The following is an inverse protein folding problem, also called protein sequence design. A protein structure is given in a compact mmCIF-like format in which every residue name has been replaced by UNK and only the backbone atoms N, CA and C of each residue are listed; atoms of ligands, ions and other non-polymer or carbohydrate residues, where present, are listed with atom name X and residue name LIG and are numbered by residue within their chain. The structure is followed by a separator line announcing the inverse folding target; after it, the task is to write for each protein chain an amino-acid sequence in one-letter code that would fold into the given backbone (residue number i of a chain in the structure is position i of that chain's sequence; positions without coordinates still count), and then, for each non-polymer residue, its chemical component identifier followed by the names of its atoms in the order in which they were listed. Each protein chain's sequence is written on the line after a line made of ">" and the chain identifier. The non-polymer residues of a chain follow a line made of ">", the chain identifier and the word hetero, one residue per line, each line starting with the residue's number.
data_IF_512004361485
#
_entry.id   IF_512004361485
#
_cell.length_a   1.000
_cell.length_b   1.000
_cell.length_c   1.000
_cell.angle_alpha   90.00
_cell.angle_beta   90.00
_cell.angle_gamma   90.00
#
_symmetry.space_group_name_H-M   'P 1'
#
loop_
_entity.id
_entity.type
_entity.pdbx_description
1 polymer ?
#
# COMPACT_ATOMS: atom_id res chain seq x y z
N UNK A 1 52.07 -74.84 41.82
CA UNK A 1 51.26 -74.13 41.19
C UNK A 1 51.21 -72.77 41.85
N UNK A 2 51.37 -72.07 41.17
CA UNK A 2 51.46 -70.33 42.03
C UNK A 2 50.41 -69.65 42.92
N UNK A 3 50.56 -69.17 43.81
CA UNK A 3 49.93 -68.62 44.95
C UNK A 3 48.89 -66.99 44.21
N UNK A 4 47.98 -66.80 44.40
CA UNK A 4 47.53 -65.57 44.23
C UNK A 4 48.08 -64.33 44.36
N UNK A 5 48.79 -63.37 43.58
CA UNK A 5 48.82 -62.04 44.18
C UNK A 5 47.77 -61.16 44.63
N UNK A 6 47.43 -61.18 46.28
CA UNK A 6 46.86 -59.73 46.75
C UNK A 6 46.94 -58.48 46.39
N UNK A 7 46.32 -57.77 45.90
CA UNK A 7 46.37 -56.40 45.62
C UNK A 7 45.60 -55.79 46.75
N UNK A 8 46.10 -54.69 47.13
CA UNK A 8 45.29 -54.02 48.25
C UNK A 8 44.66 -53.00 47.59
N UNK A 9 43.06 -52.93 47.64
CA UNK A 9 42.13 -51.71 47.25
C UNK A 9 42.93 -50.26 47.06
N UNK A 10 42.69 -49.79 46.34
CA UNK A 10 42.92 -48.05 46.08
C UNK A 10 42.46 -47.68 46.51
N UNK A 11 42.48 -46.79 47.36
CA UNK A 11 41.86 -45.85 48.44
C UNK A 11 41.43 -44.53 47.85
N UNK A 12 40.50 -44.48 46.96
CA UNK A 12 39.37 -43.50 46.48
C UNK A 12 39.75 -41.69 47.45
N UNK A 13 40.75 -41.33 47.13
CA UNK A 13 40.55 -40.00 47.72
C UNK A 13 39.62 -39.39 46.70
N UNK A 14 38.50 -38.57 47.99
CA UNK A 14 37.22 -37.64 47.33
C UNK A 14 37.61 -37.13 46.28
N UNK A 15 37.72 -37.39 45.26
CA UNK A 15 38.19 -35.89 43.80
C UNK A 15 37.19 -34.76 43.98
N UNK A 16 37.82 -33.79 44.46
CA UNK A 16 37.15 -32.41 44.76
C UNK A 16 36.99 -32.09 42.90
N UNK A 17 35.89 -32.16 42.48
CA UNK A 17 35.53 -31.36 41.15
C UNK A 17 36.48 -30.35 40.76
N UNK A 18 37.06 -30.65 39.98
CA UNK A 18 37.93 -29.00 39.19
C UNK A 18 36.44 -28.13 39.65
N UNK A 19 36.31 -27.07 40.38
CA UNK A 19 35.63 -25.63 40.36
C UNK A 19 35.06 -25.79 39.05
N UNK A 20 33.90 -25.90 38.72
CA UNK A 20 32.71 -25.67 37.82
C UNK A 20 32.90 -24.71 37.42
N UNK A 21 33.40 -24.52 36.26
CA UNK A 21 33.84 -23.17 35.14
C UNK A 21 32.01 -22.32 35.86
N UNK A 22 32.81 -20.83 36.31
CA UNK A 22 31.56 -20.15 36.45
C UNK A 22 30.69 -19.54 34.88
N UNK A 23 30.65 -20.39 34.07
CA UNK A 23 30.61 -20.35 32.73
C UNK A 23 28.79 -20.17 32.38
N UNK A 24 28.75 -18.74 32.13
CA UNK A 24 27.19 -18.93 32.00
C UNK A 24 26.84 -17.15 32.63
N UNK A 25 26.66 -17.43 33.83
CA UNK A 25 26.93 -16.51 34.60
C UNK A 25 26.89 -15.24 34.86
N UNK A 26 28.31 -15.50 34.69
CA UNK A 26 29.12 -13.83 34.41
C UNK A 26 28.84 -13.05 32.80
N UNK A 27 28.64 -13.70 32.16
CA UNK A 27 28.38 -13.40 30.27
C UNK A 27 27.01 -12.97 30.06
N UNK A 28 26.02 -12.90 31.10
CA UNK A 28 24.70 -13.14 31.22
C UNK A 28 24.87 -10.82 31.10
N UNK A 29 24.10 -10.18 30.14
CA UNK A 29 24.00 -9.02 29.56
C UNK A 29 24.03 -8.05 30.87
N UNK A 30 23.32 -8.55 32.27
CA UNK A 30 22.82 -7.96 32.84
C UNK A 30 24.18 -7.63 33.89
N UNK A 31 25.11 -8.92 34.04
CA UNK A 31 25.87 -8.89 35.30
C UNK A 31 26.96 -8.22 34.64
N UNK A 32 27.34 -7.96 33.19
CA UNK A 32 28.57 -7.80 32.66
C UNK A 32 28.17 -6.54 32.27
N UNK A 33 27.07 -5.92 32.65
CA UNK A 33 26.54 -3.83 32.59
C UNK A 33 26.79 -3.96 33.51
N UNK A 34 26.41 -4.14 34.79
CA UNK A 34 26.77 -4.12 36.26
C UNK A 34 28.16 -4.03 36.24
N UNK A 35 28.59 -4.98 36.56
CA UNK A 35 30.48 -4.89 36.50
C UNK A 35 31.25 -4.29 35.58
N UNK A 36 31.02 -3.54 34.37
CA UNK A 36 31.24 -2.75 33.68
C UNK A 36 30.85 -1.53 34.41
N UNK A 37 29.84 -0.81 34.68
CA UNK A 37 29.39 -0.11 35.75
C UNK A 37 30.30 0.46 37.02
N UNK A 38 30.35 -0.71 37.67
CA UNK A 38 31.19 -1.34 38.70
C UNK A 38 32.45 -0.74 38.43
N UNK A 39 33.43 -0.88 37.39
CA UNK A 39 34.65 -0.63 37.14
C UNK A 39 34.85 0.85 36.49
N UNK A 40 33.64 1.39 35.83
CA UNK A 40 33.95 2.47 35.39
C UNK A 40 33.72 3.82 36.76
N UNK A 41 32.97 3.31 37.67
CA UNK A 41 33.13 3.95 38.77
C UNK A 41 34.40 3.91 40.22
N UNK A 42 34.33 2.96 40.01
CA UNK A 42 36.30 2.60 40.33
C UNK A 42 37.44 3.17 39.74
N UNK A 43 37.45 3.49 38.16
CA UNK A 43 38.20 4.20 37.65
C UNK A 43 38.19 5.44 37.55
N UNK A 44 36.90 6.12 38.06
CA UNK A 44 36.71 7.32 38.11
C UNK A 44 37.34 8.22 39.79
N UNK A 45 36.88 7.08 40.61
CA UNK A 45 37.76 7.27 41.87
C UNK A 45 39.33 7.55 41.71
N UNK A 46 39.68 6.37 40.76
CA UNK A 46 41.42 6.33 40.89
C UNK A 46 41.56 7.58 40.35
N UNK A 47 40.59 7.99 39.12
CA UNK A 47 41.48 9.42 38.68
C UNK A 47 41.43 10.47 39.72
N UNK A 48 40.35 10.66 40.67
CA UNK A 48 40.03 11.45 41.67
C UNK A 48 41.55 11.11 43.04
N UNK A 49 41.38 10.37 42.63
CA UNK A 49 42.99 9.94 43.71
C UNK A 49 44.18 10.27 43.55
N UNK A 50 44.25 10.22 42.05
CA UNK A 50 45.53 10.62 40.71
C UNK A 50 46.19 11.96 41.21
N UNK A 51 44.49 12.72 41.18
CA UNK A 51 44.62 14.40 41.16
C UNK A 51 44.98 14.82 42.83
N UNK A 52 44.03 14.20 43.51
CA UNK A 52 44.66 14.55 45.56
C UNK A 52 46.57 13.67 45.19
N UNK A 53 47.16 13.02 44.75
CA UNK A 53 48.34 12.48 44.61
C UNK A 53 49.24 13.40 44.00
N UNK A 54 48.75 14.25 43.21
CA UNK A 54 49.42 15.19 42.33
C UNK A 54 49.20 16.63 43.13
N UNK A 55 48.44 16.78 43.45
CA UNK A 55 48.70 18.14 44.54
C UNK A 55 48.94 18.00 45.94
N UNK A 56 49.01 16.78 46.60
CA UNK A 56 49.90 16.37 47.67
C UNK A 56 51.22 17.00 47.42
N UNK A 57 51.93 16.39 46.00
CA UNK A 57 53.16 16.42 45.24
C UNK A 57 53.14 17.84 45.58
N UNK A 58 52.61 18.69 44.97
CA UNK A 58 52.26 20.20 44.47
C UNK A 58 52.80 20.79 45.70
N UNK A 59 51.90 20.35 46.71
CA UNK A 59 52.42 21.09 48.08
C UNK A 59 53.70 20.51 48.75
N UNK A 60 53.94 19.88 48.51
CA UNK A 60 55.59 18.94 49.27
C UNK A 60 56.50 19.85 48.01
N UNK A 61 56.19 20.14 47.23
CA UNK A 61 57.22 20.20 46.15
C UNK A 61 57.47 21.96 46.27
N UNK A 62 56.36 22.62 47.28
CA UNK A 62 56.82 24.36 47.28
C UNK A 62 56.21 24.80 46.16
N UNK A 63 55.79 24.53 45.58
CA UNK A 63 55.46 24.82 43.90
C UNK A 63 54.10 25.43 43.27
N UNK A 64 53.96 26.19 44.87
CA UNK A 64 52.77 26.97 44.27
C UNK A 64 52.71 28.57 43.63
N UNK A 65 54.10 28.57 42.88
CA UNK A 65 54.24 29.51 42.16
C UNK A 65 53.86 29.48 40.70
N UNK A 66 52.76 29.92 40.25
CA UNK A 66 52.50 30.79 39.22
C UNK A 66 51.37 30.27 38.46
N UNK A 67 50.27 31.58 38.28
CA UNK A 67 49.23 31.44 37.77
C UNK A 67 48.21 30.18 37.61
N UNK A 68 47.00 29.85 38.70
CA UNK A 68 45.67 29.82 38.14
C UNK A 68 44.53 30.96 38.52
N UNK A 69 44.27 30.75 37.28
CA UNK A 69 42.46 32.11 36.99
C UNK A 69 41.78 31.33 37.53
N UNK A 70 40.21 32.17 38.26
CA UNK A 70 39.57 31.95 38.65
C UNK A 70 38.67 30.51 38.89
N UNK A 71 38.92 29.65 39.54
CA UNK A 71 38.45 28.72 40.18
C UNK A 71 39.08 27.87 41.11
N UNK A 72 38.79 27.72 42.34
CA UNK A 72 39.30 27.07 43.62
C UNK A 72 40.09 25.69 43.18
N UNK A 73 41.44 26.06 43.17
CA UNK A 73 42.50 24.77 42.58
C UNK A 73 42.20 23.57 43.63
N UNK A 74 41.93 22.52 43.08
CA UNK A 74 41.90 21.65 43.91
C UNK A 74 42.86 21.15 44.91
N UNK A 75 44.46 22.24 44.57
CA UNK A 75 45.43 21.95 45.40
C UNK A 75 45.26 23.28 46.26
N UNK A 76 44.39 23.90 46.52
CA UNK A 76 44.23 25.12 47.67
C UNK A 76 43.13 24.36 48.33
N UNK A 77 41.84 23.51 47.59
CA UNK A 77 40.86 22.79 48.58
C UNK A 77 41.79 21.98 49.66
N UNK A 78 42.50 20.85 49.04
CA UNK A 78 43.23 19.79 49.56
C UNK A 78 43.46 20.55 51.00
N UNK A 79 44.51 21.82 50.79
CA UNK A 79 45.21 22.33 51.37
C UNK A 79 44.56 22.69 52.95
N UNK A 80 43.34 23.09 52.78
CA UNK A 80 42.40 23.46 53.71
C UNK A 80 41.72 22.58 54.23
N UNK A 81 41.52 21.43 53.77
CA UNK A 81 41.10 20.63 54.44
C UNK A 81 41.96 20.00 55.32
N UNK A 82 42.97 19.40 54.79
CA UNK A 82 44.23 18.56 56.05
C UNK A 82 44.61 20.07 56.69
N UNK A 83 44.45 21.55 56.81
CA UNK A 83 44.79 22.12 57.33
C UNK A 83 43.37 22.34 59.19
N UNK A 84 41.84 21.97 58.47
CA UNK A 84 41.00 22.12 58.98
C UNK A 84 41.01 20.65 59.73
N UNK A 85 41.19 19.59 59.57
CA UNK A 85 41.51 18.33 60.30
C UNK A 85 42.45 17.92 60.89
N UNK A 86 43.38 18.91 61.14
CA UNK A 86 44.72 18.58 61.59
C UNK A 86 45.49 17.51 61.43
N UNK A 87 45.43 17.17 60.22
CA UNK A 87 46.16 15.79 59.86
C UNK A 87 47.25 16.52 59.60
N UNK A 88 48.85 15.66 59.51
CA UNK A 88 50.52 16.31 59.00
C UNK A 88 49.91 15.76 57.89
N UNK A 89 51.00 16.61 56.88
CA UNK A 89 50.77 15.94 55.54
C UNK A 89 51.17 15.31 55.43
N UNK A 90 52.52 14.65 56.13
CA UNK A 90 53.22 13.49 56.17
C UNK A 90 52.27 11.60 56.22
N UNK A 91 50.97 12.31 57.56
CA UNK A 91 50.40 11.05 57.57
C UNK A 91 48.93 11.26 56.64
N UNK A 92 48.68 12.34 55.99
CA UNK A 92 47.73 12.77 54.54
C UNK A 92 48.33 11.83 53.42
N UNK A 93 49.54 11.77 53.24
CA UNK A 93 50.33 11.14 52.13
C UNK A 93 49.78 9.61 52.09
N UNK A 94 50.30 9.32 53.57
CA UNK A 94 50.90 7.48 53.76
C UNK A 94 48.66 6.99 53.54
N UNK A 95 48.29 8.03 54.44
CA UNK A 95 46.67 7.23 53.56
C UNK A 95 46.26 7.03 52.45
N UNK A 96 46.62 8.39 51.40
CA UNK A 96 46.06 8.45 49.61
C UNK A 96 46.86 7.17 49.02
N UNK A 97 48.09 7.97 49.60
CA UNK A 97 48.90 6.03 49.12
C UNK A 97 48.17 4.59 48.97
N UNK A 98 47.90 4.51 50.83
CA UNK A 98 47.31 3.33 50.69
C UNK A 98 46.04 3.08 50.02
N UNK A 99 45.32 4.26 50.30
CA UNK A 99 43.78 4.09 49.14
C UNK A 99 43.82 3.83 47.81
N UNK A 100 45.02 4.80 47.56
CA UNK A 100 45.57 4.23 46.33
C UNK A 100 45.70 2.50 46.26
N UNK A 101 46.89 2.29 46.82
CA UNK A 101 47.10 0.77 46.54
C UNK A 101 45.98 -0.39 46.62
N UNK A 102 44.73 0.22 47.72
CA UNK A 102 43.43 -0.26 47.59
C UNK A 102 43.16 -0.19 46.49
N UNK A 103 42.82 0.47 46.09
CA UNK A 103 41.82 0.68 44.52
C UNK A 103 42.93 0.21 43.31
N UNK A 104 43.94 0.30 43.69
CA UNK A 104 44.67 -0.47 42.64
C UNK A 104 44.13 -1.97 42.76
N UNK A 105 44.06 -2.52 43.77
CA UNK A 105 44.25 -4.08 44.22
C UNK A 105 42.82 -4.54 43.64
N UNK A 106 42.10 -3.35 44.14
CA UNK A 106 40.17 -3.54 43.74
C UNK A 106 40.06 -3.65 41.88
N UNK A 107 40.78 -2.75 41.37
CA UNK A 107 41.14 -2.46 39.95
C UNK A 107 41.28 -3.73 39.38
N UNK A 108 42.13 -4.27 40.19
CA UNK A 108 42.73 -6.11 39.45
C UNK A 108 41.92 -6.77 39.38
N UNK A 109 41.21 -6.77 41.00
CA UNK A 109 40.34 -7.53 41.32
C UNK A 109 38.61 -7.97 40.36
N UNK A 110 38.47 -6.79 39.75
CA UNK A 110 37.49 -6.21 38.83
C UNK A 110 38.02 -6.23 37.12
N UNK A 111 39.13 -6.21 37.05
CA UNK A 111 40.12 -7.01 35.64
C UNK A 111 39.89 -8.47 35.38
N UNK A 112 40.21 -9.11 36.46
CA UNK A 112 40.28 -10.78 36.85
C UNK A 112 39.12 -11.12 35.82
N UNK A 113 37.92 -11.35 35.82
CA UNK A 113 37.11 -11.58 35.16
C UNK A 113 36.95 -12.22 33.47
N UNK A 114 37.57 -10.48 33.47
CA UNK A 114 37.90 -10.34 31.66
C UNK A 114 39.20 -10.96 31.15
N UNK A 115 39.64 -11.49 32.15
CA UNK A 115 40.80 -12.07 31.44
C UNK A 115 40.96 -13.28 30.50
N UNK A 116 39.51 -14.12 30.53
CA UNK A 116 39.66 -15.22 29.69
C UNK A 116 39.30 -14.52 28.56
N UNK A 117 39.13 -13.70 28.04
CA UNK A 117 38.99 -13.07 26.49
C UNK A 117 40.16 -12.69 25.84
N UNK A 118 41.22 -11.95 26.91
CA UNK A 118 42.35 -11.63 26.39
C UNK A 118 43.69 -12.50 26.35
N UNK A 119 43.63 -13.63 27.39
CA UNK A 119 44.45 -14.97 27.39
C UNK A 119 44.21 -16.09 26.56
N UNK A 120 45.00 -16.08 25.74
CA UNK A 120 44.84 -17.21 24.53
C UNK A 120 44.89 -18.50 25.34
N UNK A 121 45.43 -18.76 26.16
CA UNK A 121 45.29 -20.21 27.39
C UNK A 121 43.74 -20.18 28.19
N UNK A 122 42.80 -19.65 27.58
CA UNK A 122 41.46 -19.88 28.33
C UNK A 122 40.77 -20.50 27.94
N UNK A 123 39.84 -21.24 29.02
CA UNK A 123 38.84 -22.46 28.71
C UNK A 123 38.16 -21.55 27.65
N UNK A 124 37.39 -22.79 26.43
CA UNK A 124 36.87 -22.60 25.43
C UNK A 124 35.83 -22.13 25.48
N UNK A 125 35.39 -22.46 27.01
CA UNK A 125 33.65 -22.09 27.43
C UNK A 125 33.51 -20.49 27.45
N UNK A 126 34.64 -20.10 28.01
CA UNK A 126 34.30 -18.75 28.50
C UNK A 126 34.60 -18.14 27.05
N UNK A 127 35.41 -18.44 26.12
CA UNK A 127 35.48 -17.66 24.68
C UNK A 127 34.48 -17.55 24.13
N UNK A 128 33.64 -18.95 23.86
CA UNK A 128 32.38 -19.22 23.28
C UNK A 128 31.07 -18.41 24.40
N UNK A 129 31.60 -18.04 25.44
CA UNK A 129 29.75 -17.45 26.18
C UNK A 129 30.41 -15.71 25.75
N UNK A 130 31.87 -14.75 25.44
CA UNK A 130 32.06 -14.00 24.83
C UNK A 130 31.31 -13.61 23.46
N UNK A 131 31.59 -15.14 22.69
CA UNK A 131 31.31 -14.39 21.56
C UNK A 131 30.12 -14.93 21.58
N UNK A 132 29.07 -15.66 21.80
CA UNK A 132 27.48 -15.59 22.04
C UNK A 132 26.72 -14.57 22.47
N UNK A 133 27.25 -13.74 23.54
CA UNK A 133 26.90 -12.07 24.21
C UNK A 133 27.44 -11.00 23.01
N UNK A 134 28.37 -11.58 21.93
CA UNK A 134 28.85 -10.33 21.17
C UNK A 134 27.96 -10.62 19.86
N UNK A 135 27.80 -11.91 19.85
CA UNK A 135 26.31 -12.05 18.45
C UNK A 135 25.14 -11.59 19.02
N UNK A 136 24.73 -11.87 20.55
CA UNK A 136 23.20 -11.40 20.85
C UNK A 136 23.22 -9.77 20.69
N UNK A 137 24.11 -9.29 20.90
CA UNK A 137 24.35 -7.68 21.06
C UNK A 137 24.09 -7.28 19.42
N UNK A 138 24.93 -7.99 18.24
CA UNK A 138 24.87 -7.42 17.53
C UNK A 138 23.65 -7.15 16.67
N UNK A 139 22.73 -8.85 16.90
CA UNK A 139 21.45 -9.44 16.09
C UNK A 139 20.68 -8.61 16.87
N UNK A 140 20.54 -7.83 18.17
CA UNK A 140 19.79 -7.09 19.00
C UNK A 140 20.24 -5.43 17.82
N UNK A 141 21.02 -5.05 17.70
CA UNK A 141 21.53 -4.08 16.95
C UNK A 141 20.50 -3.89 15.78
N UNK A 142 20.53 -5.03 15.13
CA UNK A 142 20.59 -5.39 13.54
C UNK A 142 18.60 -5.52 14.21
N UNK A 143 18.06 -6.00 14.81
CA UNK A 143 17.30 -6.07 15.04
C UNK A 143 16.09 -4.75 14.93
N UNK A 144 16.72 -4.05 15.91
CA UNK A 144 15.86 -2.50 16.55
C UNK A 144 15.94 -1.53 15.20
N UNK A 145 17.07 -1.48 13.91
CA UNK A 145 16.90 -1.11 13.26
C UNK A 145 15.76 -1.30 11.91
N UNK A 146 15.73 -3.19 11.82
CA UNK A 146 15.06 -3.19 10.99
C UNK A 146 13.13 -3.45 11.65
N UNK A 147 13.35 -3.71 12.96
CA UNK A 147 11.69 -2.75 13.51
C UNK A 147 11.75 -1.14 12.97
N UNK A 148 12.42 -0.41 13.52
CA UNK A 148 12.91 0.76 12.58
C UNK A 148 12.42 1.23 11.48
N UNK A 149 13.10 0.72 10.35
CA UNK A 149 12.67 0.17 8.88
C UNK A 149 11.03 -0.18 8.32
N UNK A 150 11.01 -1.14 8.98
CA UNK A 150 9.57 -1.64 8.62
C UNK A 150 8.57 -1.23 9.54
N UNK A 151 8.63 -0.32 10.31
CA UNK A 151 7.67 0.73 11.16
C UNK A 151 7.55 2.13 9.95
N UNK A 152 8.53 2.60 9.34
CA UNK A 152 8.66 3.44 8.57
C UNK A 152 8.04 3.22 7.56
N UNK A 153 8.27 1.93 6.36
CA UNK A 153 7.94 1.29 5.34
C UNK A 153 5.71 1.36 5.84
N UNK A 154 5.22 0.87 7.01
CA UNK A 154 4.07 0.43 6.75
C UNK A 154 3.84 2.03 7.20
N UNK A 155 4.01 2.62 7.96
CA UNK A 155 3.79 4.25 8.02
C UNK A 155 3.67 5.45 6.55
N UNK A 156 4.40 5.11 5.68
CA UNK A 156 4.65 5.38 4.81
C UNK A 156 3.92 4.79 3.86
N UNK A 157 3.61 3.51 3.81
CA UNK A 157 1.88 3.13 2.65
C UNK A 157 0.85 3.46 3.34
N UNK A 158 0.78 3.66 4.52
CA UNK A 158 -0.32 4.56 5.36
C UNK A 158 -0.67 6.20 5.23
N UNK A 159 0.40 6.19 5.03
CA UNK A 159 0.46 8.20 4.02
C UNK A 159 -0.19 8.54 2.91
N UNK A 160 0.60 7.16 1.86
CA UNK A 160 -0.47 7.31 0.71
C UNK A 160 -1.85 6.74 0.91
N UNK A 161 -2.40 5.67 1.66
CA UNK A 161 -3.58 5.53 1.65
C UNK A 161 -5.12 6.56 1.72
N UNK A 162 -4.90 8.01 2.10
CA UNK A 162 -5.56 9.31 1.72
C UNK A 162 -5.69 9.28 0.15
N UNK A 163 -4.15 9.82 -0.32
CA UNK A 163 -4.34 10.55 -2.05
C UNK A 163 -4.58 9.18 -2.52
N UNK A 164 -4.66 7.56 -2.38
CA UNK A 164 -5.83 6.65 -3.40
C UNK A 164 -7.28 7.05 -3.06
N UNK A 165 -7.71 7.19 -1.70
CA UNK A 165 -8.80 7.44 -1.69
C UNK A 165 -9.19 8.84 -2.27
N UNK A 166 -8.69 9.95 -2.36
CA UNK A 166 -8.67 11.19 -3.13
C UNK A 166 -8.87 10.64 -4.18
N UNK A 167 -8.10 10.42 -5.01
CA UNK A 167 -7.80 9.54 -6.39
C UNK A 167 -8.85 8.79 -6.97
N UNK A 168 -9.47 7.85 -6.12
CA UNK A 168 -10.94 7.81 -6.38
C UNK A 168 -12.12 8.23 -6.49
N UNK A 169 -11.98 9.10 -5.37
CA UNK A 169 -13.27 9.99 -5.39
C UNK A 169 -13.37 11.24 -6.37
N UNK A 170 -12.03 11.40 -6.86
CA UNK A 170 -12.12 12.72 -8.13
C UNK A 170 -12.61 11.47 -9.57
N UNK A 171 -11.87 10.41 -9.69
CA UNK A 171 -12.49 9.33 -10.45
C UNK A 171 -14.22 9.15 -10.95
N UNK A 172 -14.43 9.33 -9.44
CA UNK A 172 -15.99 9.25 -9.25
C UNK A 172 -16.74 10.59 -9.83
N UNK A 173 -16.62 11.19 -9.30
CA UNK A 173 -16.49 12.70 -9.73
C UNK A 173 -16.55 13.15 -11.11
N UNK A 174 -15.46 13.06 -11.87
CA UNK A 174 -15.73 13.12 -12.97
C UNK A 174 -16.31 11.99 -14.02
N UNK A 175 -16.23 10.83 -13.63
CA UNK A 175 -17.73 9.92 -14.10
C UNK A 175 -19.32 10.63 -14.02
N UNK A 176 -19.20 10.96 -12.76
CA UNK A 176 -20.82 11.46 -12.85
C UNK A 176 -20.75 12.89 -13.59
N UNK A 177 -19.56 13.71 -13.90
CA UNK A 177 -19.77 14.77 -14.77
C UNK A 177 -20.25 14.80 -16.14
N UNK A 178 -19.59 12.97 -16.58
CA UNK A 178 -19.48 12.52 -17.64
C UNK A 178 -20.94 11.97 -17.93
N UNK A 179 -21.68 11.51 -17.02
CA UNK A 179 -22.32 11.10 -17.62
C UNK A 179 -24.19 11.77 -17.30
N UNK A 180 -24.07 13.42 -16.18
CA UNK A 180 -24.67 14.41 -16.63
C UNK A 180 -24.63 15.17 -17.78
N UNK A 181 -23.66 14.75 -18.71
CA UNK A 181 -22.85 16.06 -19.62
C UNK A 181 -24.24 15.16 -21.00
N UNK A 182 -23.78 14.10 -20.63
CA UNK A 182 -24.23 12.92 -22.19
C UNK A 182 -25.58 13.36 -21.79
N UNK A 183 -26.32 12.81 -20.72
CA UNK A 183 -27.93 13.17 -20.43
C UNK A 183 -28.02 14.19 -20.94
N UNK A 184 -27.60 15.66 -20.45
CA UNK A 184 -27.80 16.49 -21.18
C UNK A 184 -27.94 16.84 -22.84
N UNK A 185 -26.90 15.82 -23.06
CA UNK A 185 -27.01 16.07 -24.76
C UNK A 185 -27.70 15.43 -25.45
N UNK A 186 -27.99 13.89 -24.62
CA UNK A 186 -29.54 13.51 -25.19
C UNK A 186 -30.68 14.06 -24.85
N UNK A 187 -30.71 15.02 -23.81
CA UNK A 187 -31.89 15.67 -23.72
C UNK A 187 -32.27 16.45 -24.83
N UNK A 188 -31.28 17.42 -25.40
CA UNK A 188 -31.22 19.00 -26.58
C UNK A 188 -31.25 17.87 -27.56
N UNK A 189 -30.83 16.79 -27.88
CA UNK A 189 -31.06 16.03 -29.24
C UNK A 189 -32.81 15.45 -29.16
N UNK A 190 -33.28 15.23 -28.29
CA UNK A 190 -34.64 15.00 -28.30
C UNK A 190 -35.41 16.33 -28.00
N UNK A 191 -35.32 17.28 -27.96
CA UNK A 191 -35.94 18.43 -27.71
C UNK A 191 -35.51 18.77 -29.66
N UNK A 192 -34.68 18.86 -29.96
CA UNK A 192 -34.22 19.11 -31.50
C UNK A 192 -35.17 18.31 -32.46
N UNK A 193 -35.37 16.05 -32.19
CA UNK A 193 -36.39 15.52 -32.86
C UNK A 193 -37.84 16.03 -32.69
N UNK A 194 -37.90 16.57 -31.59
CA UNK A 194 -39.21 16.80 -30.95
C UNK A 194 -39.60 18.21 -32.14
N UNK A 195 -38.54 19.20 -32.04
CA UNK A 195 -39.19 20.37 -32.99
C UNK A 195 -38.89 20.42 -34.73
N UNK A 196 -38.51 19.55 -34.49
CA UNK A 196 -38.35 18.41 -36.36
C UNK A 196 -39.64 17.66 -36.57
N UNK A 197 -40.43 16.94 -35.57
CA UNK A 197 -41.54 16.37 -35.82
C UNK A 197 -42.53 17.35 -35.81
N UNK A 198 -42.72 18.38 -35.60
CA UNK A 198 -43.48 19.33 -35.11
C UNK A 198 -43.52 20.09 -36.55
N UNK A 199 -42.22 20.45 -37.19
CA UNK A 199 -42.27 21.32 -38.34
C UNK A 199 -42.41 20.60 -39.35
N UNK A 200 -42.35 18.97 -39.52
CA UNK A 200 -42.67 18.42 -40.71
C UNK A 200 -44.23 17.74 -40.33
N UNK A 201 -45.26 17.94 -39.23
CA UNK A 201 -46.53 17.94 -39.27
C UNK A 201 -47.00 19.49 -40.06
N UNK A 202 -46.16 20.18 -39.54
CA UNK A 202 -47.13 21.61 -39.81
C UNK A 202 -46.69 21.60 -41.44
N UNK A 203 -46.16 21.41 -42.14
CA UNK A 203 -45.78 21.12 -43.14
C UNK A 203 -46.59 19.88 -44.05
N UNK A 204 -46.66 18.84 -43.90
CA UNK A 204 -47.59 18.11 -44.18
C UNK A 204 -49.28 18.67 -44.16
N UNK A 205 -49.50 19.26 -42.92
CA UNK A 205 -50.67 19.78 -43.22
C UNK A 205 -50.67 20.80 -43.80
N UNK A 206 -50.02 21.40 -44.12
CA UNK A 206 -50.01 22.62 -45.38
C UNK A 206 -50.10 22.04 -46.87
N UNK A 207 -49.44 20.90 -46.89
CA UNK A 207 -49.40 20.30 -48.56
C UNK A 207 -51.06 19.31 -48.28
N UNK A 208 -50.92 18.58 -47.70
CA UNK A 208 -51.81 17.99 -47.57
C UNK A 208 -53.30 18.17 -48.42
N UNK A 209 -53.67 20.32 -47.99
CA UNK A 209 -55.25 20.24 -48.93
C UNK A 209 -54.39 20.50 -50.23
N UNK A 210 -53.08 20.85 -50.37
CA UNK A 210 -52.80 21.14 -52.15
C UNK A 210 -53.16 19.24 -52.77
N UNK A 211 -52.45 18.62 -52.07
CA UNK A 211 -52.29 17.13 -52.73
C UNK A 211 -53.83 16.81 -53.14
N UNK A 212 -54.80 16.84 -52.04
CA UNK A 212 -56.62 16.94 -52.40
C UNK A 212 -56.86 17.34 -53.73
N UNK A 213 -56.56 18.60 -53.42
CA UNK A 213 -56.57 19.46 -54.73
C UNK A 213 -56.16 18.89 -56.31
N UNK A 214 -54.99 18.73 -56.02
CA UNK A 214 -54.03 18.25 -57.58
C UNK A 214 -54.77 16.83 -57.83
N UNK A 215 -55.20 16.10 -56.85
CA UNK A 215 -55.39 14.66 -57.18
C UNK A 215 -57.05 14.82 -57.62
N UNK A 216 -58.33 15.65 -57.33
CA UNK A 216 -59.28 16.28 -58.00
C UNK A 216 -59.15 16.79 -59.39
N UNK A 217 -57.93 17.21 -59.68
CA UNK A 217 -57.86 18.32 -60.84
C UNK A 217 -57.37 17.31 -62.04
N UNK A 218 -56.94 15.84 -61.07
CA UNK A 218 -56.60 15.18 -62.02
C UNK A 218 -57.53 14.31 -62.53
N UNK A 219 -58.52 13.84 -61.54
CA UNK A 219 -59.95 13.20 -62.26
C UNK A 219 -60.67 13.69 -63.06
N UNK A 220 -60.68 14.96 -62.51
CA UNK A 220 -61.55 15.59 -63.70
C UNK A 220 -60.80 16.41 -65.07
N UNK A 221 -59.57 15.80 -65.18
CA UNK A 221 -58.70 16.24 -66.61
C UNK A 221 -59.16 14.50 -66.90
N UNK A 222 -58.94 13.28 -66.23
CA UNK A 222 -59.38 11.92 -67.03
C UNK A 222 -60.90 12.35 -67.60
N UNK A 223 -61.77 12.88 -66.54
CA UNK A 223 -63.17 12.92 -66.99
C UNK A 223 -63.56 13.32 -68.16
N UNK A 224 -62.38 14.29 -68.44
CA UNK A 224 -62.62 15.92 -69.62
C UNK A 224 -62.11 14.81 -70.73
N UNK A 225 -60.67 13.58 -70.57
CA UNK A 225 -60.51 12.81 -71.79
C UNK A 225 -61.47 11.67 -72.27
N UNK A 226 -61.95 10.81 -71.50
CA UNK A 226 -62.75 10.13 -71.05
C UNK A 226 -64.25 10.80 -72.46
N UNK A 227 -64.89 11.93 -71.74
CA UNK A 227 -65.60 12.56 -72.24
C UNK A 227 -65.61 12.91 -73.66
N UNK A 228 -64.22 13.39 -74.10
CA UNK A 228 -63.76 13.73 -75.42
C UNK A 228 -63.69 12.40 -76.31
N UNK A 229 -63.18 11.81 -75.78
CA UNK A 229 -63.28 10.58 -76.54
C UNK A 229 -64.36 9.93 -76.93
N UNK A 230 -65.77 9.70 -75.97
CA UNK A 230 -67.02 9.46 -75.77
C UNK A 230 -67.33 10.14 -77.52
N UNK A 231 -67.26 11.82 -77.30
CA UNK A 231 -67.86 12.41 -77.97
C UNK A 231 -67.40 12.17 -79.64
N UNK A 232 -65.84 12.13 -79.43
CA UNK A 232 -65.80 12.16 -80.48
C UNK A 232 -66.01 10.32 -81.30
N UNK A 233 -66.43 9.60 -80.46
CA UNK A 233 -67.31 7.88 -81.15
C UNK A 233 -68.60 8.16 -81.56
N UNK A 234 -68.71 9.25 -81.14
CA UNK A 234 -70.58 9.65 -81.69
C UNK A 234 -70.47 10.85 -83.16
N UNK A 235 -68.81 10.95 -83.13
CA UNK A 235 -68.71 11.44 -84.73
C UNK A 235 -68.91 13.28 -84.21
N UNK A 236 -68.80 13.54 -83.12
CA UNK A 236 -68.65 15.22 -83.14
C UNK A 236 -66.88 15.49 -83.18
N UNK A 237 -66.67 16.47 -83.54
CA UNK A 237 -65.27 17.00 -83.95
C UNK A 237 -65.10 18.11 -82.84
N UNK A 238 -64.69 18.29 -82.20
CA UNK A 238 -64.03 18.96 -81.11
C UNK A 238 -62.67 19.91 -81.87
N UNK A 239 -62.87 21.35 -81.39
CA UNK A 239 -62.06 22.20 -82.36
C UNK A 239 -60.54 21.87 -81.39
N UNK A 240 -59.83 22.33 -82.28
CA UNK A 240 -58.43 22.35 -82.09
C UNK A 240 -57.56 23.38 -81.19
N UNK A 241 -58.38 24.37 -81.17
CA UNK A 241 -58.34 25.73 -79.95
C UNK A 241 -58.51 25.15 -78.56
N UNK A 242 -59.37 24.69 -78.06
CA UNK A 242 -59.36 23.66 -77.00
C UNK A 242 -58.05 23.40 -76.61
N UNK A 243 -57.17 22.53 -77.34
CA UNK A 243 -56.23 21.46 -77.01
C UNK A 243 -54.59 23.01 -76.92
N UNK A 244 -54.42 23.93 -77.54
CA UNK A 244 -53.90 25.25 -77.64
C UNK A 244 -53.94 25.97 -76.84
N UNK A 245 -54.88 26.80 -75.79
CA UNK A 245 -55.59 26.75 -74.64
C UNK A 245 -54.77 26.13 -73.87
N UNK A 246 -54.58 24.36 -73.18
CA UNK A 246 -54.08 24.15 -72.17
C UNK A 246 -52.41 23.89 -72.45
N UNK A 247 -52.24 23.77 -73.78
CA UNK A 247 -50.93 23.92 -73.74
C UNK A 247 -50.04 25.72 -73.38
N UNK A 248 -50.73 26.63 -73.97
CA UNK A 248 -50.69 27.64 -73.85
C UNK A 248 -50.84 27.95 -72.26
N UNK A 249 -51.60 27.37 -71.50
CA UNK A 249 -51.85 28.15 -69.64
C UNK A 249 -50.18 26.88 -69.13
N UNK A 250 -50.18 25.53 -69.76
CA UNK A 250 -49.18 25.39 -69.57
C UNK A 250 -47.74 26.12 -69.35
N UNK A 251 -47.43 26.33 -70.79
CA UNK A 251 -46.43 27.36 -71.35
C UNK A 251 -46.02 28.18 -69.78
N UNK A 252 -47.48 29.12 -69.61
CA UNK A 252 -47.31 30.64 -68.95
C UNK A 252 -46.80 30.05 -67.26
N UNK A 253 -47.61 28.66 -67.40
CA UNK A 253 -47.13 28.02 -65.48
C UNK A 253 -46.04 27.82 -65.63
N UNK A 254 -45.34 27.13 -66.68
CA UNK A 254 -44.21 26.64 -66.98
C UNK A 254 -43.06 28.03 -67.06
N UNK A 255 -42.97 29.33 -67.55
CA UNK A 255 -42.79 30.22 -67.49
C UNK A 255 -42.77 31.11 -66.19
N UNK A 256 -43.36 30.94 -65.28
CA UNK A 256 -44.02 31.42 -64.13
C UNK A 256 -43.02 30.45 -63.10
N UNK A 257 -43.34 29.78 -62.80
CA UNK A 257 -42.24 28.26 -62.22
C UNK A 257 -40.65 29.09 -62.64
N UNK A 258 -40.29 28.82 -63.67
CA UNK A 258 -39.05 28.90 -63.76
C UNK A 258 -38.31 30.50 -63.03
N UNK A 259 -38.77 31.59 -63.49
CA UNK A 259 -39.03 32.92 -63.01
C UNK A 259 -38.86 32.71 -61.63
N UNK A 260 -39.79 32.48 -60.63
CA UNK A 260 -40.00 31.94 -59.05
C UNK A 260 -38.88 31.21 -58.89
N UNK A 261 -38.32 30.20 -59.50
CA UNK A 261 -36.96 29.68 -58.94
C UNK A 261 -36.18 30.19 -59.45
N UNK A 262 -35.81 31.30 -60.54
CA UNK A 262 -34.54 31.78 -60.28
C UNK A 262 -34.37 33.28 -59.53
N UNK A 263 -35.77 33.92 -59.12
CA UNK A 263 -35.50 34.94 -58.16
C UNK A 263 -35.24 34.21 -56.37
N UNK A 264 -35.62 33.14 -56.29
CA UNK A 264 -35.01 32.33 -55.14
C UNK A 264 -33.94 31.54 -55.29
N UNK A 265 -33.49 31.82 -56.28
CA UNK A 265 -31.94 31.05 -56.73
C UNK A 265 -30.93 32.52 -56.74
N UNK A 266 -31.66 33.71 -56.92
CA UNK A 266 -31.27 35.11 -56.99
C UNK A 266 -30.91 35.44 -55.28
N UNK A 267 -31.93 35.13 -54.45
CA UNK A 267 -32.40 35.77 -52.90
C UNK A 267 -31.13 34.69 -52.39
N UNK A 268 -31.00 33.29 -52.36
CA UNK A 268 -29.78 32.50 -52.23
C UNK A 268 -28.74 32.93 -52.27
N UNK A 269 -28.16 33.49 -53.90
CA UNK A 269 -26.66 33.94 -53.77
C UNK A 269 -26.20 35.56 -53.20
N UNK A 270 -27.82 36.26 -53.04
CA UNK A 270 -27.40 37.55 -52.26
C UNK A 270 -26.75 37.43 -50.56
N UNK A 271 -27.85 36.19 -50.40
CA UNK A 271 -27.35 36.00 -49.07
C UNK A 271 -26.18 35.20 -48.59
N UNK A 272 -25.50 34.84 -49.37
CA UNK A 272 -23.62 34.23 -49.48
C UNK A 272 -22.61 34.97 -49.61
N UNK A 273 -22.48 36.26 -48.57
CA UNK A 273 -21.45 37.13 -48.43
C UNK A 273 -21.62 37.20 -46.76
N UNK A 274 -19.74 36.96 -46.50
CA UNK A 274 -20.27 36.47 -44.91
C UNK A 274 -19.86 37.88 -43.78
N UNK A 275 -20.30 37.83 -42.96
CA UNK A 275 -20.57 38.42 -41.68
C UNK A 275 -19.66 38.01 -40.58
N UNK A 276 -18.24 38.61 -40.71
CA UNK A 276 -16.88 38.63 -39.52
C UNK A 276 -16.93 39.44 -38.68
N UNK A 277 -16.99 39.65 -37.44
CA UNK A 277 -16.95 40.34 -36.59
C UNK A 277 -17.06 41.42 -35.75
N UNK A 278 -17.53 41.76 -34.64
CA UNK A 278 -16.84 40.94 -33.23
C UNK A 278 -17.34 42.18 -31.97
N UNK A 279 -16.49 41.51 -31.09
CA UNK A 279 -15.85 42.03 -29.59
C UNK A 279 -17.20 42.69 -28.85
N UNK A 280 -16.12 42.04 -27.37
CA UNK A 280 -16.87 42.74 -26.56
C UNK A 280 -17.82 42.72 -25.00
N UNK A 281 -17.43 42.85 -23.67
CA UNK A 281 -17.26 41.98 -22.46
C UNK A 281 -18.59 42.76 -21.55
N UNK A 282 -18.82 42.22 -20.52
CA UNK A 282 -18.48 43.26 -19.14
C UNK A 282 -20.07 42.99 -18.52
N UNK A 283 -20.28 42.10 -17.56
CA UNK A 283 -21.05 42.64 -15.89
C UNK A 283 -22.34 42.51 -15.83
N UNK A 284 -23.03 41.91 -14.88
CA UNK A 284 -24.09 42.18 -14.07
C UNK A 284 -24.68 40.90 -13.43
N UNK A 285 -24.03 41.36 -11.95
CA UNK A 285 -24.84 40.16 -11.44
C UNK A 285 -26.66 39.76 -11.13
N UNK A 286 -26.84 38.33 -10.90
CA UNK A 286 -28.02 39.03 -9.59
C UNK A 286 -27.82 36.89 -8.92
N UNK A 287 -27.84 37.04 -7.85
CA UNK A 287 -27.92 36.34 -6.29
C UNK A 287 -29.30 35.75 -6.49
N UNK A 288 -29.86 34.79 -6.75
CA UNK A 288 -31.16 34.11 -6.51
C UNK A 288 -31.01 32.94 -5.25
N UNK A 289 -30.54 32.88 -4.02
CA UNK A 289 -30.95 32.02 -3.02
C UNK A 289 -32.59 31.10 -3.09
N UNK A 290 -32.36 29.90 -3.63
CA UNK A 290 -33.48 29.06 -2.53
C UNK A 290 -33.12 28.45 -2.15
N UNK A 291 -32.72 27.90 -1.21
CA UNK A 291 -32.89 26.73 0.17
C UNK A 291 -34.40 26.51 0.43
N UNK A 292 -34.40 25.14 0.44
CA UNK A 292 -35.58 24.71 1.52
C UNK A 292 -34.72 23.62 2.07
N UNK A 293 -34.45 23.28 3.23
CA UNK A 293 -34.12 22.69 4.56
C UNK A 293 -35.89 21.78 4.31
N UNK A 294 -35.84 20.35 4.72
CA UNK A 294 -36.65 19.94 5.82
C UNK A 294 -36.63 18.46 5.94
N UNK A 295 -36.06 18.45 7.71
CA UNK A 295 -35.55 17.39 8.00
C UNK A 295 -36.94 16.55 8.60
N UNK A 296 -36.47 15.14 8.58
CA UNK A 296 -37.11 14.79 9.58
C UNK A 296 -36.43 12.98 9.86
N UNK A 297 -35.69 12.62 10.50
CA UNK A 297 -35.60 11.85 11.95
C UNK A 297 -36.10 10.47 11.29
N UNK A 298 -35.59 9.51 11.86
CA UNK A 298 -36.05 8.35 12.76
C UNK A 298 -36.06 6.80 12.47
N UNK A 299 -35.05 5.99 12.67
CA UNK A 299 -34.89 4.66 13.23
C UNK A 299 -35.60 3.70 12.50
N UNK A 300 -35.08 2.66 11.89
CA UNK A 300 -35.28 1.15 12.40
C UNK A 300 -34.65 0.36 11.33
N UNK A 301 -33.34 -0.51 11.94
CA UNK A 301 -33.01 -1.71 12.68
C UNK A 301 -33.75 -3.05 11.97
N UNK A 302 -32.86 -3.99 11.89
CA UNK A 302 -33.02 -4.98 11.41
C UNK A 302 -32.85 -5.10 9.44
N UNK A 303 -32.32 -6.40 8.68
CA UNK A 303 -31.92 -7.31 9.44
C UNK A 303 -31.36 -8.27 7.39
N UNK A 304 -30.33 -8.77 7.66
CA UNK A 304 -29.87 -10.21 6.88
C UNK A 304 -30.93 -10.46 5.56
N UNK A 305 -30.07 -10.09 4.15
CA UNK A 305 -30.13 -11.68 3.64
C UNK A 305 -29.43 -10.87 2.26
N UNK A 306 -28.63 -10.86 1.96
CA UNK A 306 -27.64 -11.15 0.85
C UNK A 306 -27.50 -12.16 0.15
N UNK A 307 -28.24 -12.53 -0.92
CA UNK A 307 -27.77 -13.86 -1.79
C UNK A 307 -26.95 -13.22 -2.35
N UNK A 308 -25.71 -13.52 -2.26
CA UNK A 308 -24.63 -13.60 -3.33
C UNK A 308 -24.73 -14.90 -4.55
N UNK A 309 -25.20 -13.99 -5.41
CA UNK A 309 -24.78 -14.56 -6.99
C UNK A 309 -23.52 -14.59 -6.80
N UNK A 310 -23.35 -15.70 -7.53
CA UNK A 310 -21.85 -16.05 -7.78
C UNK A 310 -21.14 -15.64 -9.41
N UNK A 311 -19.97 -14.80 -9.64
CA UNK A 311 -19.44 -14.41 -10.64
C UNK A 311 -19.31 -15.50 -11.78
N UNK A 312 -19.19 -15.61 -12.77
CA UNK A 312 -18.93 -17.03 -13.71
C UNK A 312 -17.41 -17.07 -13.89
N UNK A 313 -17.41 -18.17 -13.81
CA UNK A 313 -16.35 -19.44 -14.56
C UNK A 313 -15.34 -18.41 -15.35
N UNK A 314 -13.87 -19.21 -14.35
CA UNK A 314 -12.92 -19.59 -14.72
C UNK A 314 -12.42 -20.91 -14.29
N UNK A 315 -12.75 -21.57 -15.48
CA UNK A 315 -11.92 -22.99 -15.70
C UNK A 315 -10.92 -23.38 -14.41
N UNK A 316 -11.57 -24.56 -13.86
CA UNK A 316 -10.89 -25.72 -13.05
C UNK A 316 -11.70 -26.90 -13.36
N UNK A 317 -11.52 -27.49 -14.54
CA UNK A 317 -11.92 -28.80 -14.44
C UNK A 317 -11.04 -29.42 -13.64
N UNK A 318 -12.16 -30.56 -13.37
CA UNK A 318 -11.71 -32.03 -12.35
C UNK A 318 -11.32 -31.72 -11.38
N UNK A 319 -11.79 -31.53 -9.92
CA UNK A 319 -11.77 -31.92 -8.78
C UNK A 319 -13.35 -32.70 -7.82
N UNK A 320 -14.55 -32.59 -8.85
CA UNK A 320 -15.84 -33.08 -8.58
C UNK A 320 -15.85 -34.69 -7.73
N UNK A 321 -14.57 -35.16 -7.92
CA UNK A 321 -14.44 -36.84 -7.46
C UNK A 321 -13.73 -36.81 -6.32
N UNK A 322 -13.56 -35.66 -5.63
CA UNK A 322 -12.71 -36.16 -4.25
C UNK A 322 -13.97 -36.17 -2.95
N UNK A 323 -13.68 -37.36 -2.19
CA UNK A 323 -14.52 -37.64 -1.35
C UNK A 323 -14.78 -36.24 -0.65
N UNK A 324 -16.15 -36.51 -0.01
CA UNK A 324 -16.20 -34.78 0.97
C UNK A 324 -15.68 -34.19 1.81
N UNK A 325 -15.39 -35.39 2.89
CA UNK A 325 -14.00 -35.15 3.94
C UNK A 325 -12.73 -34.48 3.37
N UNK A 326 -12.52 -34.75 2.18
CA UNK A 326 -11.38 -34.04 1.50
C UNK A 326 -11.54 -32.35 1.13
N UNK A 327 -12.28 -32.20 0.53
CA UNK A 327 -13.33 -30.96 -0.07
C UNK A 327 -12.39 -29.75 1.27
N UNK A 328 -12.26 -30.28 2.29
CA UNK A 328 -12.94 -29.41 3.42
C UNK A 328 -11.09 -29.20 3.95
N UNK A 329 -10.33 -30.00 3.16
CA UNK A 329 -9.14 -29.75 3.52
C UNK A 329 -8.62 -28.97 2.38
N UNK A 330 -8.98 -28.87 1.33
CA UNK A 330 -7.95 -28.16 0.03
C UNK A 330 -9.05 -26.94 -0.66
N UNK A 331 -10.26 -26.97 -0.29
CA UNK A 331 -11.10 -25.60 -0.31
C UNK A 331 -11.36 -24.96 0.69
N UNK A 332 -11.64 -25.34 1.69
CA UNK A 332 -12.26 -25.03 2.88
C UNK A 332 -11.42 -23.16 3.71
N UNK A 333 -9.87 -23.28 3.19
CA UNK A 333 -8.93 -22.30 3.56
C UNK A 333 -9.59 -20.79 2.49
N UNK A 334 -10.27 -20.92 1.50
CA UNK A 334 -10.74 -19.79 0.63
C UNK A 334 -12.26 -19.36 0.66
N UNK A 335 -12.60 -19.63 1.89
CA UNK A 335 -13.94 -19.98 2.38
C UNK A 335 -14.30 -19.42 4.11
N UNK A 336 -13.37 -20.17 4.51
CA UNK A 336 -13.21 -19.57 6.04
C UNK A 336 -11.59 -19.63 6.49
N UNK A 337 -11.61 -18.68 7.69
CA UNK A 337 -10.27 -17.89 7.97
C UNK A 337 -10.01 -18.91 9.40
N UNK A 338 -11.03 -19.62 9.95
CA UNK A 338 -11.07 -20.86 10.83
C UNK A 338 -10.39 -22.10 10.25
N UNK A 339 -11.06 -22.19 9.14
CA UNK A 339 -10.45 -23.43 8.35
C UNK A 339 -8.88 -23.14 7.95
N UNK A 340 -8.75 -22.07 7.52
CA UNK A 340 -6.91 -21.99 7.17
C UNK A 340 -6.20 -22.28 8.56
N UNK A 341 -6.48 -21.29 9.30
CA UNK A 341 -5.42 -21.67 10.74
C UNK A 341 -5.49 -23.31 11.78
N UNK A 342 -7.20 -23.97 11.50
CA UNK A 342 -6.93 -25.64 11.48
C UNK A 342 -5.77 -25.95 11.08
N UNK A 343 -5.94 -26.30 9.67
CA UNK A 343 -4.60 -26.96 8.46
C UNK A 343 -3.13 -26.62 8.91
N UNK A 344 -3.06 -25.03 9.08
CA UNK A 344 -1.49 -24.50 9.70
C UNK A 344 -1.19 -25.04 10.73
N UNK A 345 -2.25 -25.58 11.67
CA UNK A 345 -2.03 -25.82 13.38
C UNK A 345 -1.43 -27.85 13.08
N UNK A 346 -2.42 -28.30 12.01
CA UNK A 346 -2.07 -29.72 11.90
C UNK A 346 -0.60 -29.55 10.94
N UNK A 347 -0.23 -28.85 10.57
CA UNK A 347 1.27 -29.10 9.40
C UNK A 347 2.37 -28.30 10.51
N UNK A 348 1.73 -27.59 11.86
CA UNK A 348 2.42 -27.41 12.69
C UNK A 348 3.07 -28.62 13.53
N UNK A 349 2.60 -28.81 14.16
CA UNK A 349 2.32 -30.53 14.74
C UNK A 349 3.11 -31.63 14.37
N UNK A 350 3.78 -31.45 13.02
CA UNK A 350 4.60 -32.37 12.10
C UNK A 350 6.25 -31.15 12.33
N UNK A 351 5.81 -30.11 12.37
CA UNK A 351 7.37 -28.89 12.95
C UNK A 351 7.42 -29.05 13.91
N UNK A 352 6.50 -29.47 15.20
CA UNK A 352 6.83 -29.72 16.86
C UNK A 352 7.83 -30.36 17.46
N UNK A 353 8.09 -30.65 18.52
CA UNK A 353 8.99 -31.58 19.12
C UNK A 353 8.15 -32.80 19.52
N UNK A 354 7.14 -32.80 19.67
CA UNK A 354 6.26 -34.03 19.41
C UNK A 354 5.55 -34.59 18.00
N UNK A 355 5.75 -33.97 16.90
CA UNK A 355 5.30 -34.59 15.46
C UNK A 355 6.67 -35.42 14.78
N UNK A 356 6.06 -36.58 13.73
CA UNK A 356 7.21 -37.40 13.55
C UNK A 356 7.62 -36.48 12.65
N UNK A 357 9.39 -36.60 12.85
CA UNK A 357 10.20 -36.06 11.82
C UNK A 357 9.90 -35.72 10.66
N UNK A 358 10.30 -34.64 9.91
CA UNK A 358 10.36 -34.56 8.10
C UNK A 358 11.78 -35.55 7.79
N UNK A 359 11.57 -36.63 7.05
CA UNK A 359 12.26 -37.23 6.75
C UNK A 359 13.80 -36.70 5.92
N UNK A 360 15.00 -36.80 6.41
CA UNK A 360 16.07 -36.29 6.31
C UNK A 360 16.41 -36.70 5.08
N UNK A 361 15.97 -37.50 4.35
CA UNK A 361 15.89 -38.08 3.14
C UNK A 361 14.73 -37.83 2.09
N UNK A 362 15.27 -37.85 0.59
CA UNK A 362 14.13 -37.88 -0.36
C UNK A 362 12.89 -38.87 -0.23
N UNK A 363 12.32 -38.20 -0.11
CA UNK A 363 10.83 -39.63 0.18
C UNK A 363 10.53 -40.03 -0.98
N UNK A 364 10.94 -41.21 -1.73
CA UNK A 364 10.09 -41.41 -3.38
C UNK A 364 8.72 -41.30 -3.12
N UNK A 365 7.74 -40.09 -4.10
CA UNK A 365 6.46 -39.90 -4.25
C UNK A 365 5.99 -41.48 -4.83
N UNK A 366 4.81 -41.76 -4.69
CA UNK A 366 3.81 -42.89 -5.13
C UNK A 366 3.73 -42.90 -6.26
N UNK A 367 3.98 -43.88 -6.92
CA UNK A 367 3.04 -43.90 -8.25
C UNK A 367 2.30 -42.81 -8.78
N UNK A 368 2.34 -42.11 -9.95
CA UNK A 368 1.06 -41.33 -10.82
C UNK A 368 -0.25 -41.85 -10.61
N UNK A 369 -0.77 -41.78 -10.03
CA UNK A 369 -2.25 -42.08 -10.09
C UNK A 369 -3.20 -42.60 -10.85
N UNK A 370 -2.86 -41.73 -12.15
CA UNK A 370 -3.26 -41.70 -13.21
C UNK A 370 -2.05 -41.75 -14.62
N UNK A 371 -2.08 -41.90 -15.57
CA UNK A 371 -1.99 -42.10 -17.15
C UNK A 371 -1.76 -40.53 -17.32
N UNK A 372 -2.72 -39.57 -17.33
CA UNK A 372 -2.16 -37.88 -17.24
C UNK A 372 -1.02 -37.42 -16.80
N UNK A 373 -1.11 -37.99 -15.28
CA UNK A 373 -0.50 -37.43 -14.39
C UNK A 373 1.37 -38.03 -14.63
N UNK A 374 1.16 -39.79 -15.02
CA UNK A 374 2.04 -40.06 -15.85
C UNK A 374 3.14 -39.48 -16.89
N UNK A 375 2.08 -39.10 -17.75
CA UNK A 375 2.32 -38.40 -18.80
C UNK A 375 3.45 -36.81 -18.56
N UNK A 376 2.83 -36.47 -17.72
CA UNK A 376 4.09 -34.93 -17.14
C UNK A 376 5.55 -35.33 -15.89
N UNK A 377 5.82 -36.70 -15.85
CA UNK A 377 6.58 -37.20 -14.92
C UNK A 377 7.92 -37.30 -16.67
N UNK A 378 8.56 -36.21 -17.22
CA UNK A 378 9.57 -36.10 -17.96
C UNK A 378 10.36 -37.67 -17.52
N UNK A 379 10.04 -38.17 -18.45
CA UNK A 379 11.56 -39.50 -18.91
C UNK A 379 12.94 -38.68 -18.92
N UNK A 380 13.69 -38.46 -18.14
CA UNK A 380 14.95 -38.16 -18.06
C UNK A 380 15.93 -39.74 -18.73
N UNK A 381 15.25 -39.67 -19.99
CA UNK A 381 16.09 -40.62 -20.88
C UNK A 381 17.52 -39.89 -20.90
N UNK A 382 18.34 -39.83 -19.88
CA UNK A 382 20.38 -40.38 -20.82
C UNK A 382 20.55 -40.45 -19.36
N UNK A 383 21.23 -41.65 -19.68
CA UNK A 383 22.75 -42.05 -18.96
C UNK A 383 23.87 -41.41 -19.25
#
# INVERSE_FOLDING_TARGET
>A
MNPASYQPPFHWAPMLPPDPPRCGAFWNTKNITDQLKQLQDTIRLAKSMEKELDALRMIKDGKDSMETVEGESGVECLRRYVESVKIDLEEQEKLSVEAANSLMSTLRAQLEPFRFVVDENSPWEEKSAAARLSCRMKKSKRNKLWKKKKRRCVAEMRAKEPERFEQADREADEWREKEMAKDMANRKVDEMKAIEKVKAKRERRRLEPQLELALIVEEMQELRSLRIEKLKKQGHFLPEEDDKFFESVRAAVEQEENQAQSVINMEIEENVIPSEEGTTQTTGNEIINKGTDKESNTVAAASCEKTIEAPPDNGVDNVSNLPVECYHYYYGSNLDMGRLIEIRREWDAYLSPGGSRIPGHWVQPSPPADEIWASCLVKNSKE
#
